data_IF_843310437802
#
_entry.id   IF_843310437802
#
_cell.length_a   1.000
_cell.length_b   1.000
_cell.length_c   1.000
_cell.angle_alpha   90.00
_cell.angle_beta   90.00
_cell.angle_gamma   90.00
#
_symmetry.space_group_name_H-M   'P 1'
#
loop_
_entity.id
_entity.type
_entity.pdbx_description
1 polymer ?
#
# COMPACT_ATOMS: atom_id res chain seq x y z
N UNK A 1 -4.01 -14.80 -14.79
CA UNK A 1 -3.31 -14.94 -15.93
C UNK A 1 -3.73 -13.59 -16.74
N UNK A 2 -3.00 -12.88 -17.08
CA UNK A 2 -3.55 -11.68 -17.61
C UNK A 2 -2.49 -11.76 -18.85
N UNK A 3 -3.42 -11.92 -20.70
CA UNK A 3 -2.79 -11.89 -21.36
C UNK A 3 -2.10 -10.68 -22.03
N UNK A 4 -0.65 -10.42 -22.27
CA UNK A 4 0.00 -9.14 -22.37
C UNK A 4 0.44 -9.51 -24.01
N UNK A 5 -0.92 -9.45 -24.59
CA UNK A 5 -0.67 -9.09 -25.79
C UNK A 5 0.43 -8.20 -26.30
N UNK A 6 1.41 -8.62 -27.50
CA UNK A 6 2.12 -7.58 -28.14
C UNK A 6 1.03 -6.59 -28.82
N UNK A 7 1.88 -5.72 -28.50
CA UNK A 7 0.77 -3.93 -29.23
C UNK A 7 1.57 -4.46 -30.76
N UNK A 8 0.38 -4.13 -31.74
CA UNK A 8 0.85 -4.79 -33.19
C UNK A 8 2.12 -4.24 -33.43
N UNK A 9 2.54 -5.30 -34.04
CA UNK A 9 4.11 -4.96 -35.14
C UNK A 9 3.58 -4.13 -36.27
N UNK A 10 3.76 -2.82 -36.57
CA UNK A 10 4.20 -2.67 -37.78
C UNK A 10 4.82 -3.10 -38.83
N UNK A 11 3.79 -4.10 -39.95
CA UNK A 11 4.48 -4.24 -40.61
C UNK A 11 5.58 -3.50 -42.00
N UNK A 12 6.68 -3.97 -41.64
CA UNK A 12 7.57 -3.61 -42.77
C UNK A 12 7.22 -4.34 -43.99
N UNK A 13 7.17 -3.78 -45.27
CA UNK A 13 6.78 -4.84 -46.46
C UNK A 13 8.35 -4.24 -47.18
N UNK A 14 8.59 -5.66 -48.41
CA UNK A 14 9.79 -5.01 -48.86
C UNK A 14 10.27 -4.51 -49.71
N UNK A 15 10.62 -3.45 -49.99
CA UNK A 15 11.33 -2.58 -50.76
C UNK A 15 11.66 -2.61 -52.20
N UNK A 16 11.97 -4.36 -52.57
CA UNK A 16 12.17 -4.68 -53.66
C UNK A 16 11.20 -5.20 -54.68
N UNK A 17 10.07 -5.65 -54.22
CA UNK A 17 8.74 -5.84 -54.68
C UNK A 17 7.95 -4.87 -55.46
N UNK A 18 7.26 -5.59 -56.57
CA UNK A 18 6.43 -4.35 -57.30
C UNK A 18 5.32 -3.99 -56.45
N UNK A 19 4.76 -2.44 -56.29
CA UNK A 19 3.90 -2.26 -55.63
C UNK A 19 2.35 -2.70 -56.05
N UNK A 20 2.44 -2.99 -56.65
CA UNK A 20 1.11 -4.38 -56.81
C UNK A 20 0.94 -5.48 -56.44
N UNK A 21 2.12 -5.31 -55.49
CA UNK A 21 2.30 -6.75 -54.72
C UNK A 21 3.52 -7.44 -53.89
N UNK A 22 3.78 -5.89 -53.05
CA UNK A 22 4.31 -6.17 -51.98
C UNK A 22 3.98 -6.88 -50.58
N UNK A 23 5.23 -7.69 -50.66
CA UNK A 23 5.22 -9.10 -49.65
C UNK A 23 6.13 -8.33 -48.24
N UNK A 24 5.66 -9.31 -47.44
CA UNK A 24 6.14 -8.63 -46.04
C UNK A 24 8.23 -9.01 -46.02
N UNK A 25 8.30 -8.30 -45.56
CA UNK A 25 9.93 -8.28 -45.04
C UNK A 25 10.30 -9.36 -44.17
N UNK A 26 11.19 -9.94 -43.91
CA UNK A 26 11.95 -10.92 -43.28
C UNK A 26 13.07 -10.27 -42.56
N UNK A 27 14.03 -9.59 -43.35
CA UNK A 27 15.09 -8.81 -43.12
C UNK A 27 15.98 -7.32 -43.16
N UNK A 28 15.96 -6.48 -42.82
CA UNK A 28 16.69 -5.33 -42.79
C UNK A 28 18.26 -6.00 -43.41
N UNK A 29 18.63 -4.88 -44.84
CA UNK A 29 20.26 -4.92 -44.95
C UNK A 29 20.54 -3.43 -44.10
N UNK A 30 21.49 -3.97 -43.43
CA UNK A 30 21.60 -2.27 -42.73
C UNK A 30 22.29 -1.28 -43.70
N UNK A 31 23.83 -2.01 -44.43
CA UNK A 31 24.35 -1.63 -45.55
C UNK A 31 23.82 -1.07 -46.55
N UNK A 32 22.62 -1.80 -47.31
CA UNK A 32 21.60 -0.98 -48.65
C UNK A 32 20.90 -0.47 -47.83
N UNK A 33 20.26 -0.47 -47.04
CA UNK A 33 19.13 0.22 -46.43
C UNK A 33 17.61 -0.42 -47.12
N UNK A 34 17.71 -1.52 -47.40
CA UNK A 34 16.47 -2.22 -47.89
C UNK A 34 16.08 -3.37 -46.84
N UNK A 35 14.66 -3.45 -46.73
CA UNK A 35 14.00 -4.78 -46.63
C UNK A 35 13.73 -5.43 -47.11
N UNK A 36 13.88 -6.94 -47.11
CA UNK A 36 13.77 -7.43 -48.40
C UNK A 36 12.78 -9.13 -47.39
N UNK A 37 11.97 -9.65 -48.38
CA UNK A 37 11.35 -10.20 -48.35
C UNK A 37 11.69 -11.71 -48.61
N UNK A 38 11.01 -12.81 -48.37
CA UNK A 38 11.88 -14.16 -49.15
C UNK A 38 12.58 -14.15 -49.93
N UNK A 39 11.78 -13.72 -51.14
CA UNK A 39 12.77 -14.49 -52.60
C UNK A 39 13.83 -13.39 -52.82
N UNK A 40 13.75 -11.96 -52.18
CA UNK A 40 14.62 -10.87 -51.95
C UNK A 40 15.71 -10.93 -51.51
N UNK A 41 15.44 -11.56 -50.16
CA UNK A 41 16.30 -12.14 -49.50
C UNK A 41 17.08 -13.06 -49.63
N UNK A 42 16.85 -14.32 -50.11
CA UNK A 42 17.46 -15.18 -50.62
C UNK A 42 18.77 -14.63 -51.40
N UNK A 43 18.69 -13.83 -52.48
CA UNK A 43 19.56 -13.28 -53.44
C UNK A 43 20.73 -12.80 -53.07
N UNK A 44 19.88 -12.27 -51.74
CA UNK A 44 21.16 -11.36 -50.79
C UNK A 44 22.22 -12.62 -50.33
N UNK A 45 21.57 -13.15 -49.45
CA UNK A 45 22.16 -14.57 -49.19
C UNK A 45 22.93 -15.57 -49.67
N UNK A 46 22.62 -15.74 -51.03
CA UNK A 46 23.49 -16.58 -51.96
C UNK A 46 24.82 -15.88 -52.74
N UNK A 47 24.59 -14.25 -52.50
CA UNK A 47 25.89 -13.85 -52.88
C UNK A 47 26.84 -13.98 -52.22
N UNK A 48 28.33 -14.60 -52.02
CA UNK A 48 28.93 -14.56 -51.31
C UNK A 48 29.59 -13.53 -50.98
N UNK A 49 29.67 -12.15 -51.54
CA UNK A 49 30.27 -10.89 -51.06
C UNK A 49 29.03 -10.35 -50.21
N UNK A 50 28.09 -10.38 -50.43
CA UNK A 50 26.83 -9.61 -49.98
C UNK A 50 27.12 -10.35 -48.35
N UNK A 51 26.59 -11.55 -48.63
CA UNK A 51 26.70 -12.64 -47.34
C UNK A 51 27.79 -12.08 -46.46
N UNK A 52 28.74 -12.01 -46.44
CA UNK A 52 30.11 -11.74 -45.65
C UNK A 52 29.89 -10.57 -45.08
N UNK A 53 29.39 -9.09 -46.33
CA UNK A 53 29.62 -7.75 -45.92
C UNK A 53 28.50 -6.81 -45.77
N UNK A 54 27.61 -7.76 -45.59
CA UNK A 54 25.94 -7.07 -45.43
C UNK A 54 25.45 -7.19 -44.14
N UNK A 55 25.47 -7.03 -43.24
CA UNK A 55 24.66 -7.33 -41.85
C UNK A 55 23.07 -7.15 -42.16
N UNK A 56 22.45 -8.24 -41.67
CA UNK A 56 21.20 -8.00 -41.53
C UNK A 56 20.35 -8.34 -39.89
N UNK A 57 19.10 -7.44 -39.87
CA UNK A 57 18.84 -7.49 -38.75
C UNK A 57 16.92 -7.34 -38.88
N UNK A 58 16.79 -7.81 -37.89
CA UNK A 58 14.87 -7.61 -37.74
C UNK A 58 14.74 -6.33 -38.77
N UNK A 59 13.19 -6.40 -39.00
CA UNK A 59 12.91 -5.04 -40.13
C UNK A 59 12.82 -4.36 -39.36
N UNK A 60 13.18 -3.38 -39.92
CA UNK A 60 13.22 -1.80 -38.80
C UNK A 60 11.67 -1.16 -39.70
N UNK A 61 11.23 -0.46 -38.61
CA UNK A 61 10.08 0.27 -39.74
C UNK A 61 10.43 1.86 -39.49
N UNK A 62 10.45 2.23 -41.02
CA UNK A 62 11.08 3.81 -40.91
C UNK A 62 9.37 4.31 -41.10
N UNK A 63 9.15 4.81 -39.77
CA UNK A 63 8.16 5.75 -39.60
C UNK A 63 7.58 5.46 -38.43
N UNK A 64 7.45 6.88 -37.37
CA UNK A 64 6.59 7.40 -36.64
C UNK A 64 5.76 7.04 -35.61
N UNK A 65 6.50 6.77 -34.94
CA UNK A 65 5.99 6.39 -33.29
C UNK A 65 6.88 5.94 -32.13
N UNK A 66 8.27 5.27 -32.69
CA UNK A 66 9.31 4.80 -31.76
C UNK A 66 10.61 5.16 -32.64
N UNK A 67 11.46 4.95 -31.41
CA UNK A 67 12.75 5.31 -31.70
C UNK A 67 13.25 5.39 -33.12
N UNK A 68 13.92 6.11 -33.81
CA UNK A 68 14.45 5.97 -35.08
C UNK A 68 15.79 5.07 -35.18
N UNK A 69 15.42 3.99 -35.47
CA UNK A 69 16.74 2.91 -36.00
C UNK A 69 17.71 3.11 -36.74
N UNK A 70 17.88 3.91 -36.81
CA UNK A 70 19.58 4.35 -38.10
C UNK A 70 20.48 3.34 -38.22
N UNK A 71 20.38 3.01 -39.34
CA UNK A 71 21.70 2.04 -39.19
C UNK A 71 23.19 2.71 -39.62
N UNK A 72 23.25 3.39 -40.07
CA UNK A 72 24.24 4.47 -40.38
C UNK A 72 24.46 5.50 -39.11
N UNK A 73 25.92 5.98 -38.52
CA UNK A 73 26.25 6.96 -38.06
C UNK A 73 25.60 8.33 -38.78
N UNK A 74 25.27 9.34 -37.78
CA UNK A 74 24.69 10.53 -38.18
C UNK A 74 25.87 11.43 -38.94
N UNK A 75 26.84 11.63 -38.27
CA UNK A 75 27.73 11.91 -38.29
C UNK A 75 28.84 11.50 -39.49
N UNK A 76 29.13 10.45 -39.52
CA UNK A 76 30.03 10.05 -40.46
C UNK A 76 29.39 9.29 -42.10
N UNK A 77 28.78 9.49 -42.02
CA UNK A 77 27.31 8.45 -42.70
C UNK A 77 27.88 6.77 -42.88
N UNK A 78 28.86 6.50 -42.02
CA UNK A 78 29.13 5.10 -42.02
C UNK A 78 28.30 4.32 -40.95
N UNK A 79 28.60 2.92 -41.38
CA UNK A 79 27.84 1.63 -40.08
C UNK A 79 28.14 1.79 -38.96
N UNK A 80 26.69 1.87 -38.04
CA UNK A 80 27.18 1.65 -36.98
C UNK A 80 28.03 -0.36 -36.60
N UNK A 81 28.54 -0.04 -36.08
CA UNK A 81 29.54 -1.67 -35.69
C UNK A 81 29.54 -1.73 -34.22
N UNK A 82 29.32 -0.73 -33.37
CA UNK A 82 30.27 -0.93 -31.78
C UNK A 82 29.01 -0.20 -31.15
N UNK A 83 29.48 -0.24 -29.67
CA UNK A 83 28.41 0.28 -28.62
C UNK A 83 29.59 0.35 -27.82
N UNK A 84 28.89 1.35 -27.62
CA UNK A 84 29.92 2.41 -26.13
C UNK A 84 29.31 2.26 -25.17
N UNK A 85 29.85 1.50 -24.14
CA UNK A 85 29.06 1.32 -22.79
C UNK A 85 29.20 2.80 -21.72
N UNK A 86 30.05 3.65 -21.82
CA UNK A 86 30.32 4.61 -21.27
C UNK A 86 29.14 5.81 -21.64
N UNK A 87 28.83 5.16 -22.64
CA UNK A 87 27.92 7.10 -23.50
C UNK A 87 26.19 5.80 -23.67
N UNK A 88 26.23 4.94 -23.65
CA UNK A 88 25.09 4.09 -24.00
C UNK A 88 24.95 3.87 -25.06
N UNK A 89 25.85 4.73 -26.41
CA UNK A 89 25.28 4.57 -27.56
C UNK A 89 26.16 3.50 -28.59
N UNK A 90 25.41 3.41 -29.97
CA UNK A 90 26.02 2.88 -31.16
C UNK A 90 26.84 4.09 -31.78
N UNK A 91 27.89 3.23 -32.59
CA UNK A 91 28.73 4.08 -32.70
C UNK A 91 29.22 3.39 -33.99
N UNK A 92 30.32 4.24 -35.06
CA UNK A 92 30.87 3.12 -36.07
C UNK A 92 32.50 3.88 -36.09
N UNK A 93 33.00 2.59 -37.19
CA UNK A 93 34.73 2.79 -36.86
C UNK A 93 34.82 4.37 -36.94
N UNK A 94 34.21 5.34 -37.48
CA UNK A 94 35.13 6.56 -37.26
C UNK A 94 34.93 7.38 -36.15
N UNK A 95 33.85 6.91 -35.45
CA UNK A 95 33.68 7.60 -33.83
C UNK A 95 34.93 7.27 -32.78
N UNK A 96 34.96 5.75 -33.17
CA UNK A 96 36.43 5.12 -32.46
C UNK A 96 37.23 5.16 -32.59
N UNK A 97 37.53 5.73 -33.71
CA UNK A 97 39.20 6.39 -33.90
C UNK A 97 39.25 8.06 -33.62
N UNK A 98 38.21 8.65 -33.64
CA UNK A 98 38.05 10.67 -33.35
C UNK A 98 38.14 9.98 -31.44
N UNK A 99 38.28 11.55 -31.35
CA UNK A 99 38.54 11.95 -29.68
C UNK A 99 37.39 11.52 -28.94
N UNK A 100 36.08 11.66 -29.80
CA UNK A 100 35.05 11.32 -29.17
C UNK A 100 34.79 10.05 -28.46
N UNK A 101 35.30 9.36 -28.63
CA UNK A 101 34.89 7.75 -27.97
C UNK A 101 36.05 7.15 -28.18
N UNK A 102 37.52 7.76 -28.43
CA UNK A 102 38.85 6.36 -28.57
C UNK A 102 38.96 5.89 -27.58
N UNK A 103 38.68 6.74 -26.34
CA UNK A 103 39.19 5.87 -24.96
C UNK A 103 38.21 5.89 -24.04
N UNK A 104 36.69 5.40 -24.56
CA UNK A 104 35.79 4.86 -23.95
C UNK A 104 35.33 3.53 -24.12
N UNK A 105 35.02 2.35 -23.39
CA UNK A 105 35.00 1.15 -23.37
C UNK A 105 33.89 0.43 -24.29
N UNK A 106 34.68 0.32 -25.64
CA UNK A 106 33.64 0.37 -26.93
C UNK A 106 33.70 -1.39 -26.78
N UNK A 107 32.60 -2.00 -26.95
CA UNK A 107 32.57 -3.35 -27.79
C UNK A 107 31.53 -3.45 -28.90
N UNK A 108 31.50 -4.75 -29.28
CA UNK A 108 31.00 -5.18 -30.77
C UNK A 108 29.36 -5.21 -30.14
N UNK A 109 28.24 -4.36 -31.10
CA UNK A 109 27.45 -5.38 -30.58
C UNK A 109 26.92 -6.55 -30.18
N UNK A 110 27.68 -7.88 -30.17
CA UNK A 110 27.26 -8.92 -29.78
C UNK A 110 28.02 -8.87 -28.61
N UNK A 111 29.19 -8.51 -27.88
CA UNK A 111 29.80 -8.45 -26.69
C UNK A 111 29.04 -7.50 -25.92
N UNK A 112 28.48 -6.40 -26.24
CA UNK A 112 27.78 -5.25 -25.49
C UNK A 112 26.28 -6.22 -25.36
N UNK A 113 25.43 -6.78 -25.89
CA UNK A 113 24.21 -7.35 -25.89
C UNK A 113 24.30 -8.51 -24.65
N UNK A 114 25.29 -9.55 -24.95
CA UNK A 114 25.63 -10.39 -24.05
C UNK A 114 25.72 -9.33 -22.77
N UNK A 115 26.85 -8.91 -22.26
CA UNK A 115 27.23 -8.17 -20.72
C UNK A 115 26.07 -7.25 -20.81
N UNK A 116 25.00 -6.46 -21.71
CA UNK A 116 24.57 -5.54 -20.78
C UNK A 116 23.08 -6.96 -20.47
N UNK A 117 22.45 -7.63 -21.38
CA UNK A 117 21.75 -8.60 -21.29
C UNK A 117 21.86 -9.65 -19.60
N UNK A 118 23.23 -9.78 -19.83
CA UNK A 118 23.56 -9.99 -18.25
C UNK A 118 23.23 -9.11 -16.68
N UNK A 119 23.67 -7.86 -17.35
CA UNK A 119 23.49 -7.02 -16.11
C UNK A 119 21.97 -6.76 -15.33
N UNK A 120 21.15 -6.40 -16.89
CA UNK A 120 19.75 -6.01 -16.86
C UNK A 120 18.85 -7.31 -15.98
N UNK A 121 19.40 -8.48 -15.99
CA UNK A 121 18.61 -9.87 -15.80
C UNK A 121 19.11 -9.53 -14.24
N UNK A 122 20.45 -9.61 -13.78
CA UNK A 122 21.04 -9.19 -12.34
C UNK A 122 20.21 -8.22 -11.86
N UNK A 123 20.23 -6.79 -12.20
CA UNK A 123 19.48 -5.48 -11.76
C UNK A 123 17.98 -6.08 -11.37
N UNK A 124 17.48 -6.45 -12.36
CA UNK A 124 15.57 -6.71 -12.32
C UNK A 124 15.66 -7.93 -11.28
N UNK A 125 16.92 -8.57 -11.41
CA UNK A 125 16.61 -9.65 -9.99
C UNK A 125 16.75 -9.44 -8.65
N UNK A 126 17.55 -8.33 -8.42
CA UNK A 126 18.09 -7.40 -7.46
C UNK A 126 16.53 -6.86 -7.14
N UNK A 127 16.21 -5.65 -7.93
CA UNK A 127 14.86 -5.29 -7.76
C UNK A 127 13.76 -5.85 -7.25
N UNK A 128 13.49 -7.55 -7.63
CA UNK A 128 12.31 -7.65 -7.18
C UNK A 128 12.92 -8.81 -5.97
N UNK A 129 13.88 -8.74 -5.37
CA UNK A 129 14.31 -9.25 -4.27
C UNK A 129 13.96 -7.86 -3.09
N UNK A 130 14.52 -6.93 -3.73
CA UNK A 130 14.39 -5.84 -2.76
C UNK A 130 12.41 -5.49 -2.64
N UNK A 131 12.33 -5.51 -3.53
CA UNK A 131 10.56 -5.03 -3.52
C UNK A 131 9.99 -6.55 -2.47
N UNK A 132 10.43 -7.21 -2.55
CA UNK A 132 9.69 -8.64 -1.65
C UNK A 132 10.13 -8.40 -0.51
N UNK A 133 11.49 -7.74 -0.12
CA UNK A 133 12.23 -7.25 0.97
C UNK A 133 11.24 -6.27 1.74
N UNK A 134 10.80 -5.56 1.09
CA UNK A 134 10.36 -3.89 1.25
C UNK A 134 8.82 -4.92 1.95
N UNK A 135 7.91 -5.31 0.91
CA UNK A 135 6.90 -5.77 0.89
C UNK A 135 6.66 -6.56 2.79
N UNK A 136 7.38 -7.74 2.70
CA UNK A 136 7.69 -8.49 3.48
C UNK A 136 7.63 -7.63 5.00
N UNK A 137 8.29 -6.21 4.68
CA UNK A 137 8.97 -5.46 6.12
C UNK A 137 7.38 -4.80 6.41
N UNK A 138 7.19 -4.23 5.34
CA UNK A 138 5.34 -3.44 5.70
C UNK A 138 4.52 -4.09 6.09
N UNK A 139 4.13 -5.40 5.61
CA UNK A 139 3.27 -6.23 6.42
C UNK A 139 3.23 -6.83 8.00
N UNK A 140 4.89 -6.70 8.05
CA UNK A 140 5.08 -7.37 9.75
C UNK A 140 5.15 -5.77 10.64
N UNK A 141 5.34 -4.65 9.93
CA UNK A 141 4.92 -3.23 10.38
C UNK A 141 3.37 -2.98 10.59
N UNK A 142 2.84 -3.07 10.06
CA UNK A 142 1.05 -3.09 9.68
C UNK A 142 0.43 -4.32 10.65
N UNK A 143 1.31 -5.16 10.80
CA UNK A 143 0.64 -6.23 11.85
C UNK A 143 0.84 -6.00 13.21
N UNK A 144 2.52 -5.54 13.70
CA UNK A 144 2.53 -4.84 14.91
C UNK A 144 1.94 -3.57 15.44
N UNK A 145 1.63 -3.10 14.65
CA UNK A 145 0.94 -1.56 14.39
C UNK A 145 -0.24 -1.95 14.86
N UNK A 146 -1.30 -2.82 13.71
CA UNK A 146 -2.72 -3.05 14.45
C UNK A 146 -2.70 -4.26 15.71
N UNK A 147 -1.65 -4.84 15.85
CA UNK A 147 -1.84 -5.55 17.64
C UNK A 147 -1.72 -4.48 18.58
N UNK A 148 -0.69 -3.21 18.54
CA UNK A 148 -0.85 -2.53 19.11
C UNK A 148 -2.01 -1.55 19.55
N UNK A 149 -2.83 -0.88 18.34
CA UNK A 149 -3.70 -0.49 18.66
C UNK A 149 -5.16 -1.54 18.89
N UNK A 150 -4.73 -2.73 18.85
CA UNK A 150 -5.95 -3.97 19.68
C UNK A 150 -5.62 -3.93 21.25
N UNK A 151 -4.35 -3.95 21.45
CA UNK A 151 -4.10 -4.00 22.88
C UNK A 151 -4.52 -2.37 23.94
N UNK A 152 -4.46 -1.43 22.81
CA UNK A 152 -5.02 -0.39 23.76
C UNK A 152 -6.31 0.19 23.64
N UNK A 153 -7.09 -0.91 22.84
CA UNK A 153 -8.40 -0.51 22.20
C UNK A 153 -9.01 -1.47 23.61
N UNK A 154 -8.46 -2.90 23.61
CA UNK A 154 -8.77 -3.68 24.81
C UNK A 154 -8.22 -3.06 26.51
N UNK A 155 -7.37 -2.36 26.42
CA UNK A 155 -7.17 -1.83 28.03
C UNK A 155 -8.33 -0.24 27.89
N UNK A 156 -8.58 0.15 26.85
CA UNK A 156 -9.46 1.42 27.46
C UNK A 156 -10.90 0.51 27.54
N UNK A 157 -10.82 -0.33 26.59
CA UNK A 157 -12.19 -1.01 26.98
C UNK A 157 -12.46 -1.65 28.80
N UNK A 158 -11.41 -2.24 29.22
CA UNK A 158 -11.25 -2.88 30.60
C UNK A 158 -11.66 -1.53 31.37
N UNK A 159 -10.61 -0.37 31.50
CA UNK A 159 -10.74 0.43 32.36
C UNK A 159 -11.88 1.15 32.32
N UNK A 160 -12.51 1.67 31.04
CA UNK A 160 -14.03 1.81 31.40
C UNK A 160 -15.29 1.24 31.74
N UNK A 161 -14.83 -0.17 31.63
CA UNK A 161 -15.92 -1.22 32.27
C UNK A 161 -15.48 -1.70 33.68
N UNK A 162 -14.53 -1.52 34.31
CA UNK A 162 -14.07 -1.53 35.59
C UNK A 162 -14.25 -0.27 36.44
N UNK A 163 -14.62 1.14 35.59
CA UNK A 163 -14.94 2.38 35.84
C UNK A 163 -16.55 2.43 36.07
N UNK A 164 -16.98 1.33 35.15
CA UNK A 164 -18.68 1.15 35.46
C UNK A 164 -19.08 0.56 36.24
N UNK A 165 -18.59 -0.71 36.15
CA UNK A 165 -19.25 -1.83 37.56
C UNK A 165 -18.00 -0.92 39.40
N UNK A 166 -17.93 -0.15 39.20
CA UNK A 166 -17.52 0.59 40.42
C UNK A 166 -18.18 1.27 40.87
N UNK A 167 -18.74 2.26 39.70
CA UNK A 167 -19.94 3.20 39.74
C UNK A 167 -21.24 2.67 39.91
N UNK A 168 -21.29 1.68 39.32
CA UNK A 168 -22.79 0.85 39.75
C UNK A 168 -22.53 -0.28 41.12
N UNK A 169 -21.85 -0.58 41.18
CA UNK A 169 -21.38 -1.10 42.65
C UNK A 169 -21.99 0.07 44.02
N UNK A 170 -21.05 1.27 43.47
CA UNK A 170 -21.80 2.63 44.86
C UNK A 170 -23.32 2.67 44.64
N UNK A 171 -23.61 3.04 43.98
CA UNK A 171 -24.95 3.30 43.32
C UNK A 171 -26.03 2.12 44.22
N UNK A 172 -25.58 0.97 43.91
CA UNK A 172 -26.29 -0.52 44.33
C UNK A 172 -26.11 -0.91 45.27
N UNK A 173 -24.66 -0.06 46.49
CA UNK A 173 -24.82 -0.10 47.63
C UNK A 173 -25.26 0.87 48.69
N UNK A 174 -25.10 2.49 48.00
CA UNK A 174 -26.18 3.41 48.52
C UNK A 174 -27.13 3.11 48.73
N UNK A 175 -28.56 2.57 47.59
CA UNK A 175 -29.62 2.46 47.59
C UNK A 175 -29.85 1.03 48.31
N UNK A 176 -28.98 0.39 48.50
CA UNK A 176 -29.73 -1.12 49.37
C UNK A 176 -29.25 -0.51 50.66
N UNK A 177 -28.77 0.09 51.03
CA UNK A 177 -28.51 1.00 52.38
C UNK A 177 -29.56 1.89 53.14
N UNK A 178 -30.21 2.69 51.91
CA UNK A 178 -31.25 2.87 52.01
C UNK A 178 -32.21 2.19 52.47
N UNK A 179 -32.64 1.52 51.44
CA UNK A 179 -33.71 0.68 51.39
C UNK A 179 -33.96 -0.44 52.63
N UNK A 180 -32.68 -0.22 53.37
CA UNK A 180 -32.98 -0.86 55.01
C UNK A 180 -34.01 -0.61 55.50
N UNK A 181 -34.09 1.17 55.36
CA UNK A 181 -34.95 1.90 56.58
C UNK A 181 -36.76 1.02 56.35
N UNK A 182 -36.73 1.17 54.90
CA UNK A 182 -37.68 0.97 54.56
C UNK A 182 -38.06 -0.46 54.71
N UNK A 183 -37.37 -1.30 54.42
CA UNK A 183 -37.78 -2.47 54.58
C UNK A 183 -38.10 -3.15 56.50
N UNK A 184 -36.82 -2.32 57.07
CA UNK A 184 -37.41 -2.46 58.74
C UNK A 184 -38.95 -2.10 58.83
N UNK A 185 -39.27 -1.08 58.54
CA UNK A 185 -40.46 -0.40 58.85
C UNK A 185 -41.70 -0.57 58.06
N UNK A 186 -41.35 -1.26 57.20
CA UNK A 186 -42.23 -3.08 55.98
C UNK A 186 -42.80 -3.80 56.86
N UNK A 187 -41.71 -4.61 58.11
CA UNK A 187 -41.95 -5.47 58.57
C UNK A 187 -42.44 -5.17 60.08
N UNK A 188 -42.04 -4.10 60.70
CA UNK A 188 -42.85 -3.20 61.53
C UNK A 188 -44.01 -3.14 61.75
N UNK A 189 -44.50 -2.47 60.33
CA UNK A 189 -45.87 -2.41 60.47
C UNK A 189 -46.81 -3.94 60.40
N UNK A 190 -45.96 -4.83 59.27
CA UNK A 190 -46.66 -6.07 59.45
C UNK A 190 -46.75 -6.94 60.41
N UNK A 191 -45.98 -6.65 61.60
CA UNK A 191 -46.06 -7.34 62.76
C UNK A 191 -46.88 -6.45 63.82
N UNK A 192 -46.94 -5.21 63.80
CA UNK A 192 -48.05 -4.32 64.23
C UNK A 192 -49.62 -5.12 64.20
N UNK A 193 -49.36 -4.83 62.92
CA UNK A 193 -51.21 -5.37 62.12
C UNK A 193 -51.40 -6.71 62.56
N UNK A 194 -50.34 -7.72 63.21
CA UNK A 194 -51.04 -8.80 62.91
C UNK A 194 -50.92 -9.12 64.40
N UNK A 195 -50.66 -7.97 65.38
CA UNK A 195 -50.87 -8.17 66.76
C UNK A 195 -52.09 -8.19 66.91
N UNK A 196 -52.63 -9.15 67.80
CA UNK A 196 -54.22 -8.89 68.51
C UNK A 196 -53.82 -8.37 69.97
N UNK A 197 -53.28 -8.59 70.37
CA UNK A 197 -53.71 -8.24 71.88
C UNK A 197 -53.15 -6.31 72.20
N UNK A 198 -53.97 -5.92 72.75
CA UNK A 198 -53.90 -4.48 72.56
C UNK A 198 -52.71 -3.77 73.37
N UNK A 199 -52.52 -4.43 74.71
CA UNK A 199 -51.51 -4.18 75.40
C UNK A 199 -49.45 -4.04 74.99
N UNK A 200 -49.68 -5.75 74.16
CA UNK A 200 -48.31 -5.50 73.40
C UNK A 200 -48.50 -4.72 71.97
N UNK A 201 -49.79 -4.45 71.11
CA UNK A 201 -49.63 -3.44 70.50
C UNK A 201 -49.06 -2.21 70.67
N UNK A 202 -49.82 -1.73 71.75
CA UNK A 202 -49.41 -0.49 71.98
C UNK A 202 -47.75 -0.15 73.21
N UNK A 203 -47.33 -1.09 73.58
CA UNK A 203 -45.97 -1.32 73.35
C UNK A 203 -45.11 -1.28 72.41
N UNK A 204 -45.37 -1.71 71.58
CA UNK A 204 -43.95 -1.65 70.09
C UNK A 204 -44.66 -0.28 69.28
N UNK A 205 -45.49 0.06 69.55
CA UNK A 205 -46.08 1.11 68.42
C UNK A 205 -44.89 2.30 67.83
N UNK A 206 -44.88 2.92 70.25
CA UNK A 206 -43.39 3.19 69.80
C UNK A 206 -42.50 3.59 68.41
N UNK A 207 -41.68 2.57 68.25
CA UNK A 207 -40.75 1.61 67.41
C UNK A 207 -41.31 1.62 65.74
N UNK A 208 -42.48 1.22 65.86
CA UNK A 208 -43.50 1.30 64.69
C UNK A 208 -43.36 2.53 64.02
N UNK A 209 -43.54 3.29 65.09
CA UNK A 209 -44.01 5.24 64.57
C UNK A 209 -42.48 5.49 64.27
N UNK A 210 -41.52 5.40 64.84
CA UNK A 210 -40.20 5.67 64.58
C UNK A 210 -39.21 5.21 63.67
N UNK A 211 -39.81 3.83 62.97
CA UNK A 211 -39.25 3.48 61.36
C UNK A 211 -40.10 3.98 60.61
N UNK A 212 -41.25 4.11 60.98
CA UNK A 212 -42.07 5.36 59.80
C UNK A 212 -41.88 6.12 59.46
N UNK A 213 -41.52 7.02 60.25
CA UNK A 213 -40.83 8.05 60.36
C UNK A 213 -39.54 8.23 59.76
N UNK A 214 -38.44 7.24 60.05
CA UNK A 214 -37.37 7.04 59.20
C UNK A 214 -37.35 6.79 57.60
N UNK A 215 -38.60 5.98 57.85
CA UNK A 215 -38.96 5.45 56.04
C UNK A 215 -39.49 6.81 55.52
N UNK A 216 -39.94 7.35 55.90
CA UNK A 216 -40.98 8.58 55.09
C UNK A 216 -39.48 9.49 55.25
N UNK A 217 -38.73 9.49 55.65
CA UNK A 217 -37.49 10.51 55.49
C UNK A 217 -36.62 9.98 54.47
N UNK A 218 -36.77 8.55 53.47
CA UNK A 218 -35.75 8.02 52.58
C UNK A 218 -36.24 8.86 51.52
N UNK A 219 -34.86 9.48 50.86
CA UNK A 219 -35.28 10.19 49.39
C UNK A 219 -34.52 9.06 48.43
N UNK A 220 -35.02 7.89 48.04
CA UNK A 220 -34.22 6.91 46.90
C UNK A 220 -33.31 7.56 45.66
N UNK A 221 -33.64 8.68 45.31
CA UNK A 221 -33.62 9.42 44.56
C UNK A 221 -32.24 10.47 44.42
N UNK A 222 -32.02 11.07 45.50
CA UNK A 222 -30.85 11.82 46.27
C UNK A 222 -29.52 11.44 45.78
N UNK A 223 -28.84 11.93 44.87
CA UNK A 223 -27.44 11.46 44.43
C UNK A 223 -27.49 10.65 43.56
N UNK A 224 -28.29 10.51 42.50
CA UNK A 224 -28.24 9.95 41.46
C UNK A 224 -28.57 10.45 40.09
N UNK A 225 -28.59 12.13 40.27
CA UNK A 225 -28.91 13.00 39.26
C UNK A 225 -27.40 13.20 38.36
N UNK A 226 -27.63 13.28 37.16
CA UNK A 226 -26.23 13.12 36.44
C UNK A 226 -25.83 14.69 36.73
N UNK A 227 -24.51 14.51 37.00
CA UNK A 227 -23.68 15.70 37.51
C UNK A 227 -23.13 16.52 36.52
N UNK A 228 -22.55 17.81 36.66
CA UNK A 228 -21.79 18.40 35.25
C UNK A 228 -20.35 17.58 35.36
N UNK A 229 -19.93 16.88 35.79
CA UNK A 229 -18.70 15.90 35.62
C UNK A 229 -18.68 15.11 34.42
N UNK A 230 -19.88 14.41 34.58
CA UNK A 230 -20.66 13.62 33.38
C UNK A 230 -20.64 14.29 31.89
N UNK A 231 -21.28 15.57 31.78
CA UNK A 231 -21.65 16.52 31.10
C UNK A 231 -20.09 16.73 30.31
N UNK A 232 -19.13 17.53 31.10
CA UNK A 232 -18.08 17.89 30.53
C UNK A 232 -17.36 16.92 29.89
N UNK A 233 -17.04 15.62 30.71
CA UNK A 233 -16.55 14.48 30.24
C UNK A 233 -16.73 13.79 28.93
N UNK A 234 -18.24 13.87 28.51
CA UNK A 234 -18.62 13.33 27.46
C UNK A 234 -18.15 14.31 25.87
N UNK A 235 -18.38 15.69 26.23
CA UNK A 235 -17.99 16.83 25.59
C UNK A 235 -15.95 16.74 25.21
N UNK A 236 -15.67 16.39 26.51
CA UNK A 236 -14.33 16.41 25.82
C UNK A 236 -13.85 15.14 25.03
N UNK A 237 -14.48 13.95 25.19
CA UNK A 237 -14.69 12.65 24.74
C UNK A 237 -14.88 12.99 22.84
N UNK A 238 -15.87 13.70 22.61
CA UNK A 238 -16.48 14.01 21.45
C UNK A 238 -15.21 15.11 20.91
N UNK A 239 -14.98 16.20 21.45
CA UNK A 239 -14.08 16.78 20.61
C UNK A 239 -12.37 16.37 20.67
N UNK A 240 -11.91 15.69 21.44
CA UNK A 240 -10.74 14.37 21.43
C UNK A 240 -11.01 13.33 19.75
N UNK A 241 -11.77 12.94 20.04
CA UNK A 241 -12.36 12.06 19.22
C UNK A 241 -12.72 12.71 17.46
N UNK A 242 -13.17 14.23 17.27
CA UNK A 242 -13.08 14.68 15.81
C UNK A 242 -11.58 14.80 15.80
N UNK A 243 -10.83 15.43 16.74
CA UNK A 243 -9.86 15.64 16.39
C UNK A 243 -8.27 14.95 15.77
N UNK A 244 -8.63 13.55 16.15
CA UNK A 244 -7.78 12.60 16.03
C UNK A 244 -8.14 12.02 14.50
N UNK A 245 -9.63 12.02 13.90
CA UNK A 245 -9.98 12.07 12.34
C UNK A 245 -9.50 13.04 11.58
N UNK A 246 -9.36 14.25 12.21
CA UNK A 246 -8.86 15.26 11.15
C UNK A 246 -7.33 15.24 10.80
N UNK A 247 -6.84 14.37 11.31
CA UNK A 247 -5.07 14.43 11.59
C UNK A 247 -4.90 13.11 10.36
N UNK A 248 -5.55 13.19 9.04
CA UNK A 248 -5.44 12.19 8.23
C UNK A 248 -4.15 13.22 7.14
N UNK A 249 -2.65 13.37 7.60
CA UNK A 249 -1.61 13.39 6.63
C UNK A 249 -1.23 12.18 6.73
N UNK A 250 -0.66 10.96 5.79
CA UNK A 250 -0.43 9.75 6.00
C UNK A 250 1.70 10.08 6.23
N UNK A 251 2.07 9.23 7.52
CA UNK A 251 3.15 9.98 7.79
C UNK A 251 4.42 9.15 6.59
N UNK A 252 4.86 10.50 6.21
CA UNK A 252 5.84 10.87 4.94
C UNK A 252 7.05 9.39 5.28
N UNK A 253 6.74 8.48 4.08
CA UNK A 253 7.55 6.87 3.63
C UNK A 253 9.05 7.66 3.31
N UNK A 254 9.76 7.16 4.54
CA UNK A 254 11.54 7.80 4.32
C UNK A 254 11.55 7.59 2.79
N UNK A 255 11.74 8.53 2.40
CA UNK A 255 12.77 8.80 1.04
C UNK A 255 13.86 8.13 0.90
N UNK A 256 14.37 7.05 0.44
CA UNK A 256 15.02 6.28 -0.06
C UNK A 256 15.91 7.42 -0.69
N UNK A 257 17.32 7.87 -0.11
CA UNK A 257 17.78 8.92 -0.92
C UNK A 257 19.21 8.06 -1.19
N UNK A 258 18.65 7.38 -2.22
CA UNK A 258 20.16 6.79 -3.66
C UNK A 258 21.12 7.75 -3.39
N UNK A 259 22.03 7.93 -2.79
CA UNK A 259 23.73 8.32 -2.90
C UNK A 259 23.90 7.71 -4.35
N UNK A 260 24.19 8.66 -5.14
CA UNK A 260 24.98 8.65 -6.14
C UNK A 260 26.43 8.61 -5.45
N UNK A 261 27.17 7.66 -5.69
CA UNK A 261 28.42 7.91 -6.17
C UNK A 261 29.04 6.39 -6.75
#
# INVERSE_FOLDING_TARGET
MSDNLPKGRHVVYCDMCTEDNKQPARKTCMKCEISMCVQHLQAHLTTPVLLQTHPLTEPIASGNGGLVVTTKCPQHGKLLEYYCLDDFTCVCVSCAIEDQHRLHNMKTFSTAHKELLEKVQAEQQALLAKADGANTSLEKWEKNEREKLGRSSVRLIEAVTNLRDLALTRVQSSVSARMVSVKTSKSSLQAAKSEEDAFRFLQMYSQVHQDLENAKAVDLRKGLEPGSDRDKLVEEITQRGEKMMDTDSPPYLPVIQNKKY
#
